data_IF_717030327506
#
_entry.id   IF_717030327506
#
_cell.length_a   1.000
_cell.length_b   1.000
_cell.length_c   1.000
_cell.angle_alpha   90.00
_cell.angle_beta   90.00
_cell.angle_gamma   90.00
#
_symmetry.space_group_name_H-M   'P 1'
#
loop_
_entity.id
_entity.type
_entity.pdbx_description
1 polymer ?
#
# COMPACT_ATOMS: atom_id res chain seq x y z
N UNK A 1 20.27 27.34 -12.91
CA UNK A 1 21.08 27.54 -12.01
C UNK A 1 21.99 26.86 -10.39
N UNK A 2 21.26 25.20 -10.50
CA UNK A 2 21.92 24.64 -9.24
C UNK A 2 23.24 23.62 -9.87
N UNK A 3 23.82 23.77 -10.72
CA UNK A 3 24.77 23.49 -11.31
C UNK A 3 26.13 24.02 -10.99
N UNK A 4 25.99 25.54 -10.70
CA UNK A 4 27.05 26.50 -10.97
C UNK A 4 27.24 26.09 -9.33
N UNK A 5 26.38 25.77 -8.38
CA UNK A 5 27.13 25.99 -6.88
C UNK A 5 27.72 24.44 -6.80
N UNK A 6 27.68 23.45 -7.22
CA UNK A 6 28.52 22.00 -7.00
C UNK A 6 29.91 22.03 -7.85
N UNK A 7 29.55 22.89 -8.91
CA UNK A 7 31.24 23.40 -9.60
C UNK A 7 32.18 24.13 -8.62
N UNK A 8 31.32 25.53 -8.44
CA UNK A 8 31.69 26.46 -7.74
C UNK A 8 32.71 25.86 -6.20
N UNK A 9 31.95 25.23 -5.43
CA UNK A 9 32.48 24.48 -4.30
C UNK A 9 33.60 23.83 -4.34
N UNK A 10 33.76 22.88 -5.32
CA UNK A 10 34.76 21.48 -5.79
C UNK A 10 35.62 22.68 -6.24
N UNK A 11 35.75 23.79 -7.19
CA UNK A 11 36.95 24.71 -7.76
C UNK A 11 37.42 25.32 -5.85
N UNK A 12 36.49 25.81 -5.50
CA UNK A 12 37.29 26.32 -3.75
C UNK A 12 37.96 25.78 -2.87
N UNK A 13 37.02 23.87 -2.93
CA UNK A 13 38.03 23.09 -2.24
C UNK A 13 39.45 22.60 -2.78
N UNK A 14 39.47 22.52 -4.22
CA UNK A 14 40.92 21.93 -4.82
C UNK A 14 41.67 23.50 -4.68
N UNK A 15 41.35 24.83 -4.80
CA UNK A 15 42.56 26.23 -4.22
C UNK A 15 42.12 25.97 -2.72
N UNK A 16 41.62 25.73 -1.66
CA UNK A 16 42.16 25.12 -0.52
C UNK A 16 43.04 24.39 -0.02
N UNK A 17 42.89 23.62 -0.99
CA UNK A 17 43.92 22.12 -0.92
C UNK A 17 45.37 22.31 -1.31
N UNK A 18 45.04 23.56 -2.57
CA UNK A 18 46.24 23.82 -3.05
C UNK A 18 46.86 25.10 -2.11
N UNK A 19 46.46 26.02 -1.48
CA UNK A 19 47.08 27.28 -0.81
C UNK A 19 47.40 26.25 0.98
N UNK A 20 47.06 25.18 0.78
CA UNK A 20 47.11 24.81 2.19
C UNK A 20 48.45 23.97 1.73
N UNK A 21 49.03 22.80 0.78
CA UNK A 21 50.04 22.45 0.30
C UNK A 21 51.13 23.88 0.14
N UNK A 22 51.21 24.65 -0.30
CA UNK A 22 52.07 25.87 -0.76
C UNK A 22 52.13 26.37 0.49
N UNK A 23 51.52 26.58 1.61
CA UNK A 23 51.90 27.42 2.97
C UNK A 23 51.88 26.12 3.81
N UNK A 24 52.28 24.70 3.66
CA UNK A 24 52.35 23.55 4.64
C UNK A 24 53.62 23.72 5.92
N UNK A 25 53.96 24.85 5.45
CA UNK A 25 55.01 25.06 7.01
C UNK A 25 54.76 26.20 7.58
N UNK A 26 53.42 26.42 7.68
CA UNK A 26 52.97 27.26 8.55
C UNK A 26 51.53 26.97 9.17
N UNK A 27 51.84 26.22 10.36
CA UNK A 27 51.43 25.35 11.27
C UNK A 27 49.88 26.12 11.56
N UNK A 28 49.91 27.37 11.50
CA UNK A 28 48.20 27.99 11.38
C UNK A 28 47.33 27.60 10.45
N UNK A 29 47.88 27.68 9.12
CA UNK A 29 47.01 27.07 7.62
C UNK A 29 46.89 25.67 7.55
N UNK A 30 47.58 25.03 7.88
CA UNK A 30 47.49 23.62 8.24
C UNK A 30 46.45 23.13 9.41
N UNK A 31 46.63 23.89 10.56
CA UNK A 31 45.45 23.89 11.52
C UNK A 31 44.28 24.10 10.88
N UNK A 32 43.96 25.40 10.52
CA UNK A 32 42.77 26.16 10.22
C UNK A 32 42.13 25.04 8.88
N UNK A 33 43.07 24.33 8.02
CA UNK A 33 42.19 23.66 6.73
C UNK A 33 41.82 22.19 7.56
N UNK A 34 42.75 21.72 8.38
CA UNK A 34 42.34 20.53 9.23
C UNK A 34 40.77 20.95 10.24
N UNK A 35 40.98 22.06 10.35
CA UNK A 35 39.35 22.50 11.44
C UNK A 35 38.18 22.30 10.11
N UNK A 36 38.71 23.36 9.26
CA UNK A 36 37.89 23.75 7.91
C UNK A 36 36.86 22.09 7.64
N UNK A 37 38.37 20.96 7.26
CA UNK A 37 37.81 20.06 6.68
C UNK A 37 36.99 19.38 7.83
N UNK A 38 37.32 19.18 8.72
CA UNK A 38 36.55 18.20 9.89
C UNK A 38 35.08 19.18 9.91
N UNK A 39 34.89 20.65 9.96
CA UNK A 39 33.87 20.95 9.79
C UNK A 39 33.00 20.84 8.48
N UNK A 40 33.82 20.60 8.01
CA UNK A 40 32.73 20.00 6.10
C UNK A 40 32.41 18.44 6.63
N UNK A 41 33.03 17.61 6.58
CA UNK A 41 33.18 15.97 7.12
C UNK A 41 31.76 15.92 8.02
N UNK A 42 31.97 16.79 9.12
CA UNK A 42 31.09 17.30 10.43
C UNK A 42 29.69 17.80 9.87
N UNK A 43 29.32 18.46 8.97
CA UNK A 43 28.05 18.69 8.30
C UNK A 43 27.50 17.85 7.08
N UNK A 44 28.57 17.30 6.50
CA UNK A 44 28.32 16.24 5.63
C UNK A 44 27.62 15.21 6.50
N UNK A 45 28.27 14.25 7.20
CA UNK A 45 27.64 13.21 8.20
C UNK A 45 26.23 14.18 9.13
N UNK A 46 26.29 15.11 9.72
CA UNK A 46 25.01 15.74 9.89
C UNK A 46 24.47 15.53 8.90
N UNK A 47 24.38 15.79 7.83
CA UNK A 47 22.67 15.31 6.91
C UNK A 47 22.45 14.67 6.50
N UNK A 48 23.83 13.53 6.55
CA UNK A 48 23.31 11.90 6.33
C UNK A 48 22.39 11.42 7.43
N UNK A 49 23.28 11.82 8.71
CA UNK A 49 22.63 11.14 9.93
C UNK A 49 21.48 12.05 10.19
N UNK A 50 20.87 13.00 10.45
CA UNK A 50 20.04 14.05 10.88
C UNK A 50 18.91 14.45 9.96
N UNK A 51 19.85 14.98 8.54
CA UNK A 51 18.84 14.72 7.27
C UNK A 51 17.79 13.74 6.83
N UNK A 52 18.02 12.87 6.93
CA UNK A 52 17.45 11.77 6.95
C UNK A 52 16.40 11.77 7.45
N UNK A 53 15.14 11.94 6.95
CA UNK A 53 13.38 11.36 7.58
C UNK A 53 13.59 10.40 7.39
N UNK A 54 12.67 9.89 8.82
CA UNK A 54 12.72 8.80 9.31
C UNK A 54 11.77 7.90 8.86
N UNK A 55 12.00 6.62 8.08
CA UNK A 55 11.49 5.85 7.16
C UNK A 55 9.72 5.58 7.77
N UNK A 56 8.87 5.41 6.88
CA UNK A 56 7.20 5.45 7.27
C UNK A 56 7.67 3.90 7.51
N UNK A 57 6.49 3.45 8.80
CA UNK A 57 6.51 1.74 8.57
C UNK A 57 5.43 2.06 9.47
N UNK A 58 4.29 1.18 8.53
CA UNK A 58 2.58 0.62 9.24
C UNK A 58 2.60 -0.98 8.93
N UNK A 59 2.02 -1.34 10.25
CA UNK A 59 2.10 -2.85 10.37
C UNK A 59 0.32 -3.00 11.42
N UNK A 60 -0.28 -3.40 10.23
CA UNK A 60 -1.92 -3.57 10.91
C UNK A 60 -2.06 -5.12 10.44
N UNK A 61 -3.08 -5.76 11.12
CA UNK A 61 -3.90 -7.07 10.59
C UNK A 61 -5.19 -6.82 9.41
N UNK A 62 -5.39 -7.93 8.48
CA UNK A 62 -6.40 -7.64 7.81
C UNK A 62 -7.52 -9.01 7.67
N UNK A 63 -8.70 -9.69 7.53
CA UNK A 63 -9.25 -10.41 7.43
C UNK A 63 -10.11 -10.38 6.20
N UNK A 64 -10.14 -11.64 5.58
CA UNK A 64 -11.29 -12.13 4.78
C UNK A 64 -12.04 -13.13 5.35
N UNK A 65 -13.26 -13.10 5.06
CA UNK A 65 -14.48 -13.87 5.39
C UNK A 65 -14.75 -14.31 4.48
N UNK A 66 -15.67 -15.75 4.74
CA UNK A 66 -15.44 -16.84 3.72
C UNK A 66 -16.80 -17.19 3.72
N UNK A 67 -17.39 -17.79 3.26
CA UNK A 67 -18.50 -18.84 3.33
C UNK A 67 -17.90 -20.45 3.28
N UNK A 68 -18.41 -21.07 4.73
CA UNK A 68 -17.60 -22.45 4.45
C UNK A 68 -18.28 -23.41 4.15
N UNK A 69 -19.39 -23.30 3.38
CA UNK A 69 -19.87 -24.09 2.56
C UNK A 69 -19.64 -24.29 1.01
N UNK A 70 -18.91 -23.48 0.10
CA UNK A 70 -18.43 -22.91 -1.29
C UNK A 70 -17.60 -22.53 -1.15
N UNK A 71 -17.02 -22.00 0.18
CA UNK A 71 -15.23 -21.31 0.11
C UNK A 71 -15.78 -19.84 -0.89
N UNK A 72 -17.09 -18.83 -0.92
CA UNK A 72 -16.68 -18.24 -1.88
C UNK A 72 -16.47 -16.60 -0.97
N UNK A 73 -16.18 -15.81 -1.52
CA UNK A 73 -15.94 -14.60 -0.22
C UNK A 73 -17.46 -14.08 0.26
N UNK A 74 -17.25 -13.33 1.73
CA UNK A 74 -18.05 -13.39 2.21
C UNK A 74 -18.60 -12.00 1.98
N UNK A 75 -19.77 -11.14 1.00
CA UNK A 75 -20.16 -10.17 0.96
C UNK A 75 -21.19 -9.10 1.80
N UNK A 76 -21.95 -9.86 2.75
CA UNK A 76 -22.92 -9.11 3.44
C UNK A 76 -22.40 -7.94 4.47
N UNK A 77 -20.68 -7.48 4.84
CA UNK A 77 -20.29 -6.71 5.60
C UNK A 77 -20.67 -5.36 5.26
N UNK A 78 -20.92 -4.40 6.12
CA UNK A 78 -21.08 -3.33 5.41
C UNK A 78 -19.49 -2.78 5.37
N UNK A 79 -18.44 -2.71 6.02
CA UNK A 79 -17.38 -3.04 5.53
C UNK A 79 -16.24 -4.00 5.63
N UNK A 80 -15.36 -4.22 4.17
CA UNK A 80 -14.18 -5.63 3.96
C UNK A 80 -13.25 -5.35 3.18
N UNK A 81 -12.20 -5.63 3.52
CA UNK A 81 -10.78 -5.61 3.25
C UNK A 81 -11.00 -5.53 1.82
N UNK A 82 -11.97 -6.47 0.81
CA UNK A 82 -11.87 -6.31 -0.35
C UNK A 82 -13.31 -5.43 -1.17
N UNK A 83 -12.40 -4.64 -2.20
CA UNK A 83 -13.36 -3.76 -2.34
C UNK A 83 -14.89 -4.68 -3.30
N UNK A 84 -15.80 -3.71 -3.69
CA UNK A 84 -16.88 -4.98 -4.05
C UNK A 84 -16.62 -5.14 -5.27
N UNK A 85 -16.21 -4.41 -6.39
CA UNK A 85 -15.96 -4.78 -7.26
C UNK A 85 -14.64 -6.27 -7.81
N UNK A 86 -13.29 -6.05 -7.09
CA UNK A 86 -12.74 -7.81 -6.22
C UNK A 86 -13.64 -8.50 -6.08
N UNK A 87 -14.62 -8.30 -5.03
CA UNK A 87 -15.73 -9.08 -4.71
C UNK A 87 -16.53 -10.18 -5.35
N UNK A 88 -17.37 -9.19 -6.54
CA UNK A 88 -18.13 -9.56 -7.50
C UNK A 88 -16.92 -10.45 -8.66
N UNK A 89 -15.34 -9.96 -9.27
CA UNK A 89 -14.94 -10.54 -10.00
C UNK A 89 -14.19 -11.83 -9.70
N UNK A 90 -13.69 -11.79 -8.34
CA UNK A 90 -13.13 -13.17 -7.82
C UNK A 90 -14.35 -14.19 -7.09
N UNK A 91 -15.19 -13.69 -6.97
CA UNK A 91 -16.64 -15.29 -7.70
C UNK A 91 -17.08 -15.47 -8.74
N UNK A 92 -17.30 -14.73 -9.47
CA UNK A 92 -17.15 -14.69 -11.06
C UNK A 92 -16.26 -16.01 -11.47
N UNK A 93 -14.83 -15.31 -11.27
CA UNK A 93 -13.63 -16.60 -11.93
C UNK A 93 -13.47 -17.62 -10.49
N UNK A 94 -13.48 -17.90 -9.52
CA UNK A 94 -13.96 -18.78 -8.55
C UNK A 94 -15.31 -20.03 -9.36
N UNK A 95 -16.48 -19.44 -9.63
CA UNK A 95 -17.44 -20.26 -10.22
C UNK A 95 -16.81 -20.87 -11.44
N UNK A 96 -16.08 -20.02 -12.71
CA UNK A 96 -15.62 -20.79 -13.51
C UNK A 96 -14.64 -21.92 -13.48
N UNK A 97 -13.58 -21.40 -12.17
CA UNK A 97 -12.87 -22.07 -12.11
C UNK A 97 -12.76 -22.74 -10.72
N UNK A 98 -13.82 -23.83 -10.50
CA UNK A 98 -13.99 -24.67 -9.32
C UNK A 98 -12.89 -25.33 -8.67
N UNK A 99 -11.76 -25.97 -9.83
CA UNK A 99 -10.85 -26.08 -9.46
C UNK A 99 -9.71 -25.27 -8.06
N UNK A 100 -9.87 -24.06 -8.54
CA UNK A 100 -9.33 -22.95 -7.78
C UNK A 100 -9.67 -23.53 -6.03
N UNK A 101 -11.13 -23.78 -6.04
CA UNK A 101 -11.83 -23.79 -4.70
C UNK A 101 -11.51 -25.42 -3.90
N UNK A 102 -11.46 -26.62 -4.99
CA UNK A 102 -11.23 -27.68 -4.42
C UNK A 102 -9.72 -28.02 -3.89
N UNK A 103 -8.80 -27.22 -4.33
CA UNK A 103 -7.17 -27.37 -4.28
C UNK A 103 -7.02 -26.75 -2.56
N UNK A 104 -7.95 -25.26 -2.55
CA UNK A 104 -8.40 -24.47 -1.16
C UNK A 104 -8.90 -25.34 0.20
N UNK A 105 -9.73 -26.42 -0.75
CA UNK A 105 -10.42 -27.53 0.28
C UNK A 105 -9.37 -28.46 1.41
N UNK A 106 -8.59 -28.82 0.68
CA UNK A 106 -7.64 -30.24 0.92
C UNK A 106 -6.85 -29.61 1.77
N UNK A 107 -6.37 -28.01 2.02
CA UNK A 107 -5.82 -27.47 2.62
C UNK A 107 -6.54 -27.31 3.94
N UNK A 108 -7.77 -26.80 3.93
CA UNK A 108 -8.71 -27.05 5.29
C UNK A 108 -8.99 -25.69 5.05
N UNK A 109 -8.27 -24.63 5.30
CA UNK A 109 -8.48 -23.37 5.00
C UNK A 109 -7.98 -22.72 3.51
N UNK A 110 -8.57 -21.73 3.04
CA UNK A 110 -8.46 -21.06 1.99
C UNK A 110 -6.89 -19.88 1.79
N UNK A 111 -6.30 -19.77 2.85
CA UNK A 111 -5.62 -18.83 3.14
C UNK A 111 -4.92 -18.59 2.05
N UNK A 112 -3.73 -19.42 1.16
CA UNK A 112 -3.28 -19.24 0.27
C UNK A 112 -4.25 -18.43 -1.43
N UNK A 113 -5.32 -18.74 -1.13
CA UNK A 113 -6.20 -18.34 -2.54
C UNK A 113 -6.17 -17.31 -2.23
N UNK A 114 -6.91 -16.92 -0.25
CA UNK A 114 -7.04 -15.54 -0.14
C UNK A 114 -6.25 -14.23 0.03
N UNK A 115 -5.02 -15.13 0.65
CA UNK A 115 -3.84 -14.50 -0.01
C UNK A 115 -3.49 -13.57 -0.81
N UNK A 116 -3.88 -14.16 -2.62
CA UNK A 116 -3.63 -14.59 -4.02
C UNK A 116 -4.99 -13.12 -3.96
N UNK A 117 -5.86 -13.21 -3.53
CA UNK A 117 -6.92 -12.10 -3.78
C UNK A 117 -6.40 -11.12 -3.21
N UNK A 118 -5.99 -11.02 -1.86
CA UNK A 118 -5.49 -9.96 -1.08
C UNK A 118 -4.89 -8.99 -1.56
N UNK A 119 -3.47 -10.11 -1.95
CA UNK A 119 -2.26 -9.03 -3.00
C UNK A 119 -3.01 -8.66 -3.97
N UNK A 120 -4.33 -9.21 -5.00
CA UNK A 120 -4.68 -8.70 -5.98
C UNK A 120 -5.54 -6.95 -5.71
N UNK A 121 -6.11 -7.14 -4.43
CA UNK A 121 -6.92 -6.11 -3.80
C UNK A 121 -6.31 -4.91 -3.66
N UNK A 122 -4.73 -5.16 -3.15
CA UNK A 122 -3.88 -3.91 -2.99
C UNK A 122 -3.48 -3.18 -3.88
N UNK A 123 -2.93 -4.13 -5.36
CA UNK A 123 -2.75 -3.62 -6.71
C UNK A 123 -4.18 -2.83 -7.35
N UNK A 124 -5.26 -3.95 -6.75
CA UNK A 124 -6.51 -2.44 -7.25
C UNK A 124 -6.85 -1.48 -7.16
N UNK A 125 -6.64 -1.37 -5.34
CA UNK A 125 -6.59 -0.33 -4.80
C UNK A 125 -5.79 1.00 -5.51
N UNK A 126 -4.81 0.37 -5.28
CA UNK A 126 -3.61 1.33 -5.82
C UNK A 126 -3.87 1.87 -7.74
N UNK A 127 -4.33 1.03 -8.09
CA UNK A 127 -5.05 1.65 -9.94
C UNK A 127 -5.91 2.64 -9.52
N UNK A 128 -6.81 1.96 -8.88
CA UNK A 128 -8.21 3.01 -8.34
C UNK A 128 -7.21 4.57 -7.80
N UNK A 129 -6.82 4.56 -7.16
CA UNK A 129 -6.15 5.40 -6.63
C UNK A 129 -5.43 6.64 -7.51
N UNK A 130 -4.66 5.76 -8.27
CA UNK A 130 -3.59 6.26 -8.78
C UNK A 130 -3.88 6.20 -10.78
N UNK A 131 -5.16 6.35 -11.44
CA UNK A 131 -5.71 5.99 -12.53
C UNK A 131 -5.15 6.28 -13.76
N UNK A 132 -4.15 7.63 -13.72
CA UNK A 132 -3.37 8.27 -14.42
C UNK A 132 -2.62 9.22 -14.26
N UNK A 133 -2.25 9.63 -12.77
CA UNK A 133 -1.01 10.26 -12.06
C UNK A 133 -0.83 9.96 -11.20
N UNK A 134 0.49 9.46 -10.66
CA UNK A 134 0.82 9.62 -8.99
C UNK A 134 0.77 10.98 -8.28
N UNK A 135 0.42 12.00 -8.63
CA UNK A 135 -0.18 12.77 -8.25
C UNK A 135 -1.73 13.22 -8.42
N UNK A 136 -2.44 12.50 -7.92
CA UNK A 136 -3.59 12.43 -8.10
C UNK A 136 -4.45 12.74 -7.07
N UNK A 137 -5.57 14.01 -7.07
CA UNK A 137 -6.24 14.13 -5.69
C UNK A 137 -7.49 13.45 -5.77
N UNK A 138 -7.90 12.58 -5.10
CA UNK A 138 -9.27 11.50 -5.26
C UNK A 138 -10.32 11.94 -4.26
N UNK A 139 -11.28 12.63 -5.23
CA UNK A 139 -12.58 12.83 -4.03
C UNK A 139 -13.58 11.61 -4.12
N UNK A 140 -13.87 11.11 -2.90
CA UNK A 140 -14.64 10.44 -2.92
C UNK A 140 -16.13 11.17 -3.54
N UNK A 141 -17.48 10.68 -3.78
CA UNK A 141 -18.33 11.30 -4.10
C UNK A 141 -19.82 9.75 -3.84
N UNK A 142 -20.61 10.23 -3.09
CA UNK A 142 -21.27 9.17 -2.40
C UNK A 142 -22.44 9.88 -2.74
N UNK A 143 -23.33 9.63 -3.95
CA UNK A 143 -24.46 9.69 -3.86
C UNK A 143 -25.61 8.54 -4.36
N UNK A 144 -26.79 8.62 -3.11
CA UNK A 144 -27.75 7.74 -2.70
C UNK A 144 -27.27 6.30 -2.85
N UNK A 145 -26.76 5.66 -1.98
CA UNK A 145 -26.35 4.58 -2.09
C UNK A 145 -25.04 3.89 -3.24
N UNK A 146 -24.60 5.30 -4.50
CA UNK A 146 -23.51 5.16 -5.59
C UNK A 146 -22.50 5.78 -4.74
N UNK A 147 -21.27 4.92 -4.24
CA UNK A 147 -20.23 5.47 -4.30
C UNK A 147 -19.27 5.19 -5.63
N UNK A 148 -18.67 6.80 -5.99
CA UNK A 148 -17.68 6.90 -6.77
C UNK A 148 -16.46 7.69 -6.94
N UNK A 149 -15.61 8.10 -7.23
CA UNK A 149 -14.24 9.01 -7.19
C UNK A 149 -14.15 9.75 -8.34
N UNK A 150 -14.31 10.83 -8.06
CA UNK A 150 -13.73 12.29 -8.62
C UNK A 150 -12.43 12.09 -9.25
N UNK A 151 -10.99 12.06 -10.04
CA UNK A 151 -10.11 12.48 -9.93
C UNK A 151 -9.57 13.85 -10.10
N UNK A 152 -8.87 14.33 -10.00
CA UNK A 152 -8.23 15.35 -10.16
C UNK A 152 -6.34 15.22 -10.21
N UNK A 153 -6.20 14.77 -11.35
CA UNK A 153 -4.91 14.58 -11.83
C UNK A 153 -3.73 15.75 -11.85
N UNK A 154 -3.12 16.05 -11.57
CA UNK A 154 -1.64 17.08 -12.09
C UNK A 154 -0.98 16.40 -13.17
N UNK A 155 -0.94 17.51 -13.57
CA UNK A 155 -0.23 17.17 -15.04
C UNK A 155 1.48 16.63 -14.93
N UNK A 156 1.85 15.80 -14.16
CA UNK A 156 2.90 15.46 -13.88
C UNK A 156 3.23 14.23 -14.99
N UNK A 157 4.71 14.11 -15.19
CA UNK A 157 5.13 12.91 -16.43
C UNK A 157 4.93 11.58 -15.18
N UNK A 158 4.49 10.18 -16.00
CA UNK A 158 4.15 9.11 -14.88
C UNK A 158 4.64 8.31 -15.76
N UNK A 159 4.91 6.88 -14.98
CA UNK A 159 4.73 5.40 -15.89
C UNK A 159 3.20 5.12 -15.35
N UNK A 160 2.69 4.62 -16.51
CA UNK A 160 0.96 3.87 -16.34
C UNK A 160 1.65 2.31 -16.38
N UNK A 161 1.58 1.78 -15.55
CA UNK A 161 1.44 0.39 -15.50
C UNK A 161 -0.18 -0.30 -16.15
N UNK A 162 -0.28 -0.46 -17.32
CA UNK A 162 -1.96 -1.09 -17.67
C UNK A 162 -1.42 -2.10 -17.49
N UNK A 163 -3.38 -2.76 -17.37
CA UNK A 163 -3.75 -4.13 -17.09
C UNK A 163 -2.87 -5.36 -17.64
N UNK A 164 -2.42 -5.29 -18.94
CA UNK A 164 -1.51 -6.15 -19.57
C UNK A 164 -0.11 -6.25 -18.80
N UNK A 165 0.42 -5.57 -18.64
CA UNK A 165 1.59 -5.30 -17.89
C UNK A 165 1.52 -5.80 -16.39
N UNK A 166 0.59 -5.82 -15.28
CA UNK A 166 0.33 -5.67 -14.27
C UNK A 166 -0.10 -7.07 -14.69
N UNK A 167 -1.13 -8.00 -15.23
CA UNK A 167 -1.12 -9.22 -15.27
C UNK A 167 -0.40 -9.83 -15.45
N UNK A 168 1.24 -9.37 -16.30
CA UNK A 168 1.89 -10.02 -16.47
C UNK A 168 3.06 -10.02 -15.29
N UNK A 169 3.08 -8.87 -14.49
CA UNK A 169 3.64 -9.07 -13.15
C UNK A 169 3.24 -9.31 -12.43
N UNK A 170 1.83 -10.17 -12.26
CA UNK A 170 1.03 -10.63 -11.45
C UNK A 170 0.96 -12.56 -11.35
N UNK A 171 2.02 -12.37 -12.65
CA UNK A 171 2.17 -14.09 -13.02
C UNK A 171 2.05 -15.25 -11.71
N UNK A 172 1.10 -16.20 -12.06
CA UNK A 172 1.28 -17.01 -11.05
C UNK A 172 0.58 -17.17 -9.79
N UNK A 173 0.07 -15.08 -9.54
CA UNK A 173 -1.12 -14.79 -8.88
C UNK A 173 -2.61 -15.59 -9.68
N UNK A 174 -3.59 -16.39 -8.85
CA UNK A 174 -4.81 -16.76 -8.76
C UNK A 174 -5.87 -15.82 -9.75
N UNK A 175 -5.63 -14.53 -9.40
CA UNK A 175 -6.79 -12.97 -9.66
C UNK A 175 -5.78 -12.33 -10.41
N UNK A 176 -4.94 -12.21 -10.75
CA UNK A 176 -3.26 -11.58 -11.18
C UNK A 176 -4.36 -11.06 -12.52
N UNK A 177 -4.91 -11.70 -13.33
CA UNK A 177 -5.63 -11.32 -14.80
C UNK A 177 -7.45 -10.65 -14.18
N UNK A 178 -7.58 -10.49 -12.91
CA UNK A 178 -9.16 -9.70 -12.34
C UNK A 178 -8.72 -8.34 -12.87
N UNK A 179 -9.76 -7.31 -13.74
CA UNK A 179 -8.95 -5.94 -13.83
C UNK A 179 -9.68 -5.05 -13.02
N UNK A 180 -9.08 -3.94 -12.77
CA UNK A 180 -9.82 -2.70 -12.28
C UNK A 180 -10.46 -2.19 -13.13
N UNK A 181 -11.40 -1.23 -12.67
CA UNK A 181 -12.68 -0.78 -13.33
C UNK A 181 -12.24 0.31 -14.01
N UNK A 182 -10.94 0.50 -14.15
CA UNK A 182 -10.71 1.82 -15.15
C UNK A 182 -9.54 0.90 -16.17
N UNK A 183 -9.23 -0.42 -15.83
CA UNK A 183 -8.12 -1.19 -16.37
C UNK A 183 -8.42 -1.89 -17.85
N UNK A 184 -9.70 -1.59 -17.73
CA UNK A 184 -9.68 -1.82 -19.44
C UNK A 184 -9.95 -1.20 -20.19
N UNK A 185 -9.67 0.42 -19.73
CA UNK A 185 -9.88 1.75 -20.90
C UNK A 185 -8.22 2.18 -21.02
N UNK A 186 -8.10 2.26 -22.46
CA UNK A 186 -6.52 2.75 -22.93
C UNK A 186 -6.29 3.78 -22.14
N UNK A 187 -5.03 4.00 -21.66
CA UNK A 187 -4.44 4.81 -21.02
C UNK A 187 -4.68 5.50 -19.57
N UNK A 188 -5.79 4.24 -18.86
CA UNK A 188 -5.45 3.84 -17.53
C UNK A 188 -4.93 2.39 -17.12
N UNK A 189 -4.38 2.64 -15.75
CA UNK A 189 -3.94 1.50 -15.02
C UNK A 189 -3.14 2.08 -13.67
N UNK A 190 -2.24 1.81 -13.35
CA UNK A 190 -1.24 1.93 -11.75
C UNK A 190 -0.44 3.14 -12.58
N UNK A 191 -0.56 4.46 -11.83
CA UNK A 191 -0.05 5.28 -12.27
C UNK A 191 1.17 5.54 -11.48
N UNK A 192 2.74 5.78 -11.37
CA UNK A 192 3.80 5.92 -11.00
C UNK A 192 4.71 6.73 -11.56
N UNK A 193 5.38 7.58 -10.23
CA UNK A 193 6.64 7.81 -11.17
C UNK A 193 7.77 7.44 -11.85
N UNK A 194 7.80 8.16 -13.08
CA UNK A 194 8.46 7.79 -14.32
C UNK A 194 9.69 6.93 -13.97
N UNK A 195 10.71 6.94 -13.62
CA UNK A 195 11.71 5.95 -13.24
C UNK A 195 11.15 4.80 -12.52
N UNK A 196 9.48 4.37 -11.54
CA UNK A 196 9.58 3.47 -10.87
C UNK A 196 9.52 2.23 -11.51
N UNK A 197 9.64 1.13 -10.64
CA UNK A 197 10.06 -0.21 -11.47
C UNK A 197 8.94 -1.08 -10.26
N UNK A 198 8.70 -1.75 -10.55
CA UNK A 198 7.40 -2.11 -10.14
C UNK A 198 7.54 -3.86 -9.97
N UNK A 199 8.08 -4.71 -8.69
CA UNK A 199 7.70 -6.06 -8.80
C UNK A 199 6.74 -6.42 -7.58
N UNK A 200 6.66 -7.57 -8.32
CA UNK A 200 5.78 -8.43 -7.18
C UNK A 200 6.03 -9.87 -7.10
N UNK A 201 6.11 -10.30 -5.67
CA UNK A 201 6.28 -11.49 -5.41
C UNK A 201 5.05 -11.94 -5.41
N UNK A 202 4.32 -12.99 -6.02
CA UNK A 202 3.58 -13.77 -5.92
C UNK A 202 3.23 -15.02 -4.52
N UNK A 203 2.09 -14.81 -3.90
CA UNK A 203 2.16 -15.65 -2.55
C UNK A 203 2.46 -16.78 -2.74
N UNK A 204 3.66 -17.49 -1.68
CA UNK A 204 4.45 -18.65 -1.60
C UNK A 204 4.73 -19.12 -0.34
N UNK A 205 5.02 -20.20 -0.34
CA UNK A 205 5.39 -20.62 1.41
C UNK A 205 6.69 -20.61 1.35
N UNK A 206 7.12 -19.90 2.06
CA UNK A 206 8.55 -19.47 2.91
C UNK A 206 8.60 -20.29 4.29
N UNK A 207 9.78 -21.62 4.19
CA UNK A 207 9.62 -22.40 5.18
C UNK A 207 10.21 -21.57 6.80
N UNK A 208 10.62 -20.19 6.68
CA UNK A 208 11.02 -19.49 7.66
C UNK A 208 10.14 -18.32 8.08
N UNK A 209 9.62 -18.36 7.04
CA UNK A 209 8.30 -17.02 7.07
C UNK A 209 6.63 -17.32 6.96
N UNK A 210 6.55 -18.61 6.64
CA UNK A 210 5.24 -18.95 6.15
C UNK A 210 4.83 -18.50 4.97
N UNK A 211 3.41 -18.50 5.07
CA UNK A 211 2.69 -17.64 3.60
C UNK A 211 3.57 -16.40 3.44
N UNK A 212 4.33 -16.26 2.49
CA UNK A 212 4.81 -14.56 2.34
C UNK A 212 3.87 -14.23 0.69
N UNK A 213 3.62 -12.88 0.75
CA UNK A 213 4.10 -11.75 -0.63
C UNK A 213 4.14 -10.47 -0.19
N UNK A 214 4.78 -10.32 -1.64
CA UNK A 214 5.65 -8.69 -1.95
C UNK A 214 4.97 -7.91 -2.76
N UNK A 215 4.25 -6.51 -2.76
CA UNK A 215 4.50 -5.69 -3.50
C UNK A 215 5.69 -4.72 -3.39
N UNK A 216 6.33 -4.68 -4.29
CA UNK A 216 7.58 -3.59 -4.02
C UNK A 216 7.37 -2.57 -5.13
N UNK A 217 7.56 -0.97 -5.12
CA UNK A 217 7.76 -0.15 -6.04
C UNK A 217 8.76 0.64 -5.60
N UNK A 218 9.71 0.72 -6.65
CA UNK A 218 11.69 1.06 -6.31
C UNK A 218 11.83 2.48 -7.52
N UNK A 219 12.52 3.43 -6.92
CA UNK A 219 12.87 4.03 -7.82
C UNK A 219 14.34 5.15 -7.05
N UNK A 220 14.77 6.03 -7.91
CA UNK A 220 15.86 6.49 -7.01
C UNK A 220 15.84 6.88 -5.73
N UNK A 221 14.09 7.67 -5.24
CA UNK A 221 14.49 8.99 -4.31
C UNK A 221 13.85 7.91 -3.23
N UNK A 222 12.82 6.72 -3.43
CA UNK A 222 12.49 5.96 -2.34
C UNK A 222 12.26 4.44 -2.81
N UNK A 223 12.33 3.49 -2.02
CA UNK A 223 11.59 2.14 -1.96
C UNK A 223 10.42 1.81 -1.20
N UNK A 224 9.25 1.66 -1.46
CA UNK A 224 7.82 1.51 -1.21
C UNK A 224 7.71 -0.49 -0.97
N UNK A 225 7.30 -0.91 0.15
CA UNK A 225 7.19 -2.63 0.42
C UNK A 225 5.80 -2.53 0.91
N UNK A 226 5.44 -3.28 0.30
CA UNK A 226 3.76 -4.00 0.56
C UNK A 226 4.61 -5.62 1.25
N UNK A 227 4.52 -6.16 2.46
CA UNK A 227 4.71 -7.41 2.79
C UNK A 227 3.07 -7.80 3.06
N UNK A 228 2.87 -8.98 2.72
CA UNK A 228 1.59 -9.73 3.21
C UNK A 228 2.08 -10.90 3.66
N UNK A 229 1.22 -11.37 4.55
CA UNK A 229 1.92 -12.59 5.53
C UNK A 229 0.28 -13.14 5.94
N UNK A 230 0.31 -14.43 5.79
CA UNK A 230 -0.59 -15.49 6.02
C UNK A 230 -0.09 -15.44 8.01
N UNK A 231 -1.56 -15.24 8.57
CA UNK A 231 -1.26 -15.11 9.78
C UNK A 231 -2.05 -16.63 10.43
N UNK A 232 -3.54 -16.29 11.11
CA UNK A 232 -4.38 -17.32 11.41
C UNK A 232 -5.40 -17.56 10.29
N UNK A 233 -6.24 -19.17 10.60
CA UNK A 233 -7.40 -18.92 10.24
C UNK A 233 -8.06 -19.62 11.07
N UNK A 234 -9.98 -19.01 10.92
CA UNK A 234 -10.20 -19.40 12.28
C UNK A 234 -11.99 -20.08 11.60
N UNK A 235 -12.56 -20.42 12.45
CA UNK A 235 -14.09 -20.75 12.18
C UNK A 235 -15.15 -19.53 13.04
N UNK A 236 -15.98 -18.97 12.32
CA UNK A 236 -16.75 -18.41 12.52
C UNK A 236 -16.41 -16.55 11.90
N UNK A 237 -17.12 -15.72 12.27
CA UNK A 237 -16.67 -14.11 11.72
C UNK A 237 -16.35 -13.52 12.72
N UNK A 238 -15.73 -13.94 14.21
CA UNK A 238 -15.78 -13.39 15.34
C UNK A 238 -16.64 -12.32 15.92
N UNK A 239 -16.26 -11.17 16.54
CA UNK A 239 -17.46 -10.39 16.32
C UNK A 239 -18.31 -10.06 15.39
N UNK A 240 -18.24 -9.96 14.16
CA UNK A 240 -19.07 -9.58 13.13
C UNK A 240 -20.38 -10.57 13.03
N UNK A 241 -20.42 -11.46 14.08
CA UNK A 241 -22.01 -12.29 13.70
C UNK A 241 -22.66 -11.37 14.27
N UNK A 242 -22.66 -10.51 15.01
CA UNK A 242 -23.90 -9.49 15.38
C UNK A 242 -24.37 -8.68 14.45
N UNK A 243 -23.28 -8.02 13.73
CA UNK A 243 -23.23 -7.14 12.40
C UNK A 243 -24.25 -7.79 11.29
N UNK A 244 -23.69 -9.20 11.04
CA UNK A 244 -24.66 -10.28 10.36
C UNK A 244 -25.76 -10.75 10.61
N UNK A 245 -26.03 -10.36 11.70
CA UNK A 245 -27.47 -10.49 12.52
C UNK A 245 -27.83 -12.20 12.79
N UNK A 246 -26.70 -12.88 13.02
CA UNK A 246 -26.53 -14.18 13.27
C UNK A 246 -26.25 -14.58 14.77
N UNK A 247 -26.49 -15.55 15.20
CA UNK A 247 -25.79 -16.33 16.93
C UNK A 247 -24.32 -16.39 16.60
N UNK A 248 -24.11 -16.75 17.46
CA UNK A 248 -22.79 -17.24 17.21
C UNK A 248 -22.63 -19.19 16.72
N UNK A 249 -23.60 -19.61 17.13
CA UNK A 249 -23.55 -21.16 16.31
C UNK A 249 -23.68 -20.70 15.10
N UNK A 250 -24.70 -20.52 14.48
CA UNK A 250 -24.96 -20.29 13.15
C UNK A 250 -23.46 -19.52 12.35
N UNK A 251 -22.80 -18.42 13.01
CA UNK A 251 -21.65 -17.84 12.62
C UNK A 251 -20.11 -18.75 12.33
N UNK A 252 -20.10 -19.45 13.39
CA UNK A 252 -19.28 -20.80 13.25
C UNK A 252 -19.69 -21.91 12.21
N UNK A 253 -20.98 -22.51 12.10
CA UNK A 253 -21.27 -22.82 10.67
C UNK A 253 -21.06 -22.47 9.64
N UNK A 254 -21.46 -20.96 9.49
CA UNK A 254 -21.86 -20.53 8.15
C UNK A 254 -20.46 -19.92 7.71
N UNK A 255 -19.30 -19.52 8.20
CA UNK A 255 -18.11 -18.24 8.04
C UNK A 255 -17.24 -19.22 8.38
N UNK A 256 -15.71 -18.71 7.72
CA UNK A 256 -14.31 -18.80 7.94
C UNK A 256 -13.82 -18.19 7.98
N UNK A 257 -12.84 -17.42 8.38
CA UNK A 257 -11.89 -16.04 8.40
C UNK A 257 -10.65 -16.52 8.37
N UNK A 258 -10.12 -16.18 7.27
CA UNK A 258 -8.61 -15.86 7.05
C UNK A 258 -7.77 -14.47 7.57
N UNK A 259 -7.25 -14.53 8.71
CA UNK A 259 -6.06 -13.51 8.90
C UNK A 259 -5.13 -13.31 8.05
N UNK A 260 -4.80 -12.23 7.87
CA UNK A 260 -3.58 -11.62 7.41
C UNK A 260 -2.70 -10.42 8.04
N UNK A 261 -0.97 -10.51 8.34
CA UNK A 261 -0.64 -9.29 8.84
C UNK A 261 0.14 -8.52 7.59
N UNK A 262 -0.08 -7.34 7.51
CA UNK A 262 -0.10 -6.65 6.09
C UNK A 262 1.53 -5.49 6.81
N UNK A 263 2.87 -5.30 6.64
CA UNK A 263 3.56 -4.45 6.76
C UNK A 263 3.91 -3.48 5.48
N UNK A 264 3.34 -2.42 5.79
CA UNK A 264 4.27 -1.11 4.61
C UNK A 264 5.19 -0.56 4.83
N UNK A 265 6.33 -0.43 4.62
CA UNK A 265 7.52 0.07 4.86
C UNK A 265 7.92 0.62 3.87
N UNK A 266 8.65 2.12 3.77
CA UNK A 266 8.94 3.23 2.92
C UNK A 266 10.59 3.15 3.32
N UNK A 267 11.20 3.51 2.75
CA UNK A 267 12.56 3.95 2.94
C UNK A 267 12.92 5.12 1.95
N UNK A 268 13.74 6.17 1.83
CA UNK A 268 13.92 6.86 1.49
C UNK A 268 15.58 7.64 0.97
N UNK A 269 16.17 7.60 -0.26
CA UNK A 269 17.50 7.74 -0.08
C UNK A 269 18.03 8.84 0.26
N UNK A 270 19.06 8.62 1.55
CA UNK A 270 19.40 9.19 2.29
C UNK A 270 20.69 10.25 1.52
N UNK A 271 21.15 9.73 0.47
CA UNK A 271 22.34 10.98 -0.59
C UNK A 271 20.90 12.03 -1.46
N UNK A 272 20.07 11.60 -1.32
CA UNK A 272 19.21 12.17 -2.25
C UNK A 272 18.03 13.36 -1.22
N UNK A 273 18.09 13.36 -0.02
CA UNK A 273 17.34 13.78 0.92
C UNK A 273 17.08 15.63 0.68
N UNK A 274 17.78 16.05 0.43
CA UNK A 274 17.50 17.52 -0.30
C UNK A 274 16.87 17.19 -1.73
N UNK A 275 17.09 16.52 -2.71
CA UNK A 275 16.01 16.52 -4.44
C UNK A 275 15.30 17.47 -3.67
N UNK A 276 14.75 18.75 -4.83
CA UNK A 276 13.81 19.40 -5.08
C UNK A 276 12.11 18.55 -4.34
N UNK A 277 12.22 17.27 -5.79
CA UNK A 277 10.82 16.44 -5.70
C UNK A 277 10.77 15.29 -4.45
N UNK A 278 11.63 15.28 -3.57
CA UNK A 278 11.58 14.27 -2.64
C UNK A 278 10.25 14.39 -1.28
N UNK A 279 9.76 15.66 -1.53
CA UNK A 279 8.29 16.08 -0.54
C UNK A 279 7.37 15.49 -1.35
N UNK A 280 7.29 15.07 -2.50
CA UNK A 280 6.39 15.43 -3.28
C UNK A 280 6.33 13.53 -3.27
N UNK A 281 7.45 12.91 -2.95
CA UNK A 281 7.38 11.42 -3.47
C UNK A 281 7.05 10.88 -2.08
N UNK A 282 7.55 11.64 -0.49
CA UNK A 282 7.55 11.32 0.72
C UNK A 282 6.01 11.72 0.91
N UNK A 283 5.30 12.31 0.36
CA UNK A 283 3.51 12.22 0.44
C UNK A 283 2.62 11.28 -0.51
N UNK A 284 3.44 11.11 -2.00
CA UNK A 284 2.64 9.90 -2.29
C UNK A 284 3.10 8.25 -1.86
N UNK A 285 3.94 8.04 -1.23
CA UNK A 285 4.55 6.94 -0.05
C UNK A 285 3.46 7.09 1.27
N UNK A 286 3.26 8.14 1.88
CA UNK A 286 2.54 8.85 3.12
C UNK A 286 1.18 8.13 2.94
N UNK A 287 0.68 8.85 1.45
CA UNK A 287 -0.66 8.96 1.30
C UNK A 287 -0.85 6.88 0.53
N UNK A 288 0.19 6.43 -0.13
CA UNK A 288 -0.13 4.37 0.38
C UNK A 288 -0.49 4.33 1.51
N UNK A 289 0.95 4.51 2.19
CA UNK A 289 1.05 3.53 3.58
C UNK A 289 0.02 3.88 4.67
N UNK A 290 -1.03 5.16 4.72
CA UNK A 290 -2.03 5.80 5.55
C UNK A 290 -3.06 5.24 4.33
N UNK A 291 -3.16 5.27 3.18
CA UNK A 291 -4.15 4.90 2.83
C UNK A 291 -4.49 2.84 2.50
N UNK A 292 -3.43 2.26 2.28
CA UNK A 292 -3.50 0.98 2.13
C UNK A 292 -4.42 0.88 4.31
N UNK A 293 -4.02 1.00 5.10
CA UNK A 293 -3.92 0.98 6.14
C UNK A 293 -5.54 1.44 6.74
N UNK A 294 -5.95 2.65 6.24
CA UNK A 294 -7.50 3.12 6.17
C UNK A 294 -8.26 2.24 5.13
N UNK A 295 -7.80 1.89 4.42
CA UNK A 295 -8.72 0.27 3.54
C UNK A 295 -8.27 -0.94 4.20
N UNK A 296 -7.12 -1.35 4.91
CA UNK A 296 -7.43 -2.20 4.72
C UNK A 296 -6.89 -2.85 6.14
N UNK A 297 -6.94 -2.31 7.86
CA UNK A 297 -6.71 -1.92 8.50
C UNK A 297 -8.15 -2.88 9.44
N UNK A 298 -8.08 -4.00 9.72
CA UNK A 298 -9.38 -4.69 10.44
C UNK A 298 -9.68 -3.90 11.21
N UNK A 299 -8.82 -3.37 12.46
CA UNK A 299 -9.76 -2.42 13.33
C UNK A 299 -10.27 -1.05 13.22
N UNK A 300 -10.03 -0.41 11.91
CA UNK A 300 -10.55 0.58 11.38
C UNK A 300 -11.77 0.13 10.93
N UNK A 301 -11.85 -0.81 10.20
CA UNK A 301 -13.26 -1.43 9.36
C UNK A 301 -14.35 -2.06 10.81
N UNK A 302 -13.70 -2.41 11.70
CA UNK A 302 -14.55 -2.79 12.72
C UNK A 302 -15.25 -1.93 13.65
N UNK A 303 -14.47 -0.66 13.51
CA UNK A 303 -14.48 0.62 14.22
C UNK A 303 -15.61 1.49 13.40
N UNK A 304 -15.68 1.48 12.12
CA UNK A 304 -16.54 2.04 10.84
C UNK A 304 -17.70 1.53 11.36
N UNK A 305 -17.89 -0.11 11.49
CA UNK A 305 -18.71 -1.47 11.21
C UNK A 305 -19.68 -0.66 12.59
N UNK A 306 -19.23 -0.35 14.12
CA UNK A 306 -19.89 -0.44 15.19
C UNK A 306 -20.91 0.48 14.96
N UNK A 307 -19.95 1.82 14.41
CA UNK A 307 -20.83 3.42 14.03
C UNK A 307 -22.08 2.79 13.15
N UNK A 308 -21.37 2.48 12.13
CA UNK A 308 -22.81 1.69 11.41
C UNK A 308 -24.00 0.80 11.99
N UNK A 309 -23.59 0.43 12.82
CA UNK A 309 -24.88 -0.48 13.46
C UNK A 309 -25.54 0.60 14.63
N UNK A 310 -24.62 1.34 15.30
CA UNK A 310 -25.07 2.30 16.09
C UNK A 310 -26.12 2.97 15.55
N UNK A 311 -26.16 3.71 14.54
CA UNK A 311 -26.76 4.32 13.18
C UNK A 311 -28.31 3.76 13.24
N UNK A 312 -27.86 2.42 12.05
CA UNK A 312 -28.87 1.28 12.12
C UNK A 312 -29.92 1.19 13.33
N UNK A 313 -29.52 1.34 14.16
CA UNK A 313 -30.39 0.76 15.65
C UNK A 313 -30.97 2.34 16.17
N UNK A 314 -30.17 3.60 16.21
CA UNK A 314 -30.95 4.63 16.09
C UNK A 314 -32.24 4.63 15.36
N UNK A 315 -31.53 4.69 14.01
CA UNK A 315 -33.20 5.13 13.12
C UNK A 315 -34.20 3.86 12.96
N UNK A 316 -33.79 2.62 13.30
CA UNK A 316 -35.00 1.82 13.88
C UNK A 316 -35.50 2.09 15.15
N UNK A 317 -35.07 3.12 16.53
CA UNK A 317 -36.14 3.59 17.48
C UNK A 317 -36.61 4.66 17.30
N UNK A 318 -36.39 5.05 16.04
CA UNK A 318 -37.35 6.11 15.55
C UNK A 318 -38.57 6.29 15.98
N UNK A 319 -39.24 6.51 16.64
CA UNK A 319 -40.98 6.95 16.62
C UNK A 319 -41.38 6.74 15.44
N UNK A 320 -42.18 6.31 14.73
CA UNK A 320 -42.91 6.20 13.32
C UNK A 320 -43.86 7.33 13.80
N UNK A 321 -43.56 8.69 13.73
CA UNK A 321 -44.51 9.82 13.72
C UNK A 321 -45.71 9.58 12.51
N UNK A 322 -46.40 8.89 12.52
CA UNK A 322 -47.36 9.02 11.69
C UNK A 322 -47.78 10.48 11.29
N UNK A 323 -47.38 11.18 9.80
CA UNK A 323 -47.25 12.24 9.44
C UNK A 323 -48.99 12.01 8.51
N UNK A 324 -50.16 12.42 9.41
CA UNK A 324 -51.57 12.65 9.13
C UNK A 324 -51.81 13.45 7.46
#
# INVERSE_FOLDING_TARGET
>A
MRNFTFFGSAVLYLIAIFLAYWNRDSEKVLTTFMVGLTALIGSLLAVVVFGAEPPIRKAFSTAIMIRSQDYLPYEDLPYSALPMGIVIDAREKLKAHPELIAEARKEGFANMLYQNLLQRSVVYWLETKYPTSWQSDTFPVTLGGASGYVFQSKPVSSRIFGSGELAQRMQGNKFGDVVGPLGRAPGFGLAVPKETELEITVPHFDPNKGEVSEIRLRNRLCTLTVDIRGAESGVGAGSYFALMGMNQEQAQKLVMTDQYSMVVTVSFNRFLAGHPEMPKYKQWASDIANGLEEQFDERLMWSKSKEWLFFKHAIATLPHTHSN
#
